data_IF_744338009567
#
_entry.id   IF_744338009567
#
_cell.length_a   1.000
_cell.length_b   1.000
_cell.length_c   1.000
_cell.angle_alpha   90.00
_cell.angle_beta   90.00
_cell.angle_gamma   90.00
#
_symmetry.space_group_name_H-M   'P 1'
#
loop_
_entity.id
_entity.type
_entity.pdbx_description
1 polymer ?
#
# COMPACT_ATOMS: atom_id res chain seq x y z
N UNK A 1 12.35 0.19 9.51
CA UNK A 1 11.98 1.51 8.27
C UNK A 1 12.79 3.16 9.27
N UNK A 2 12.96 3.88 8.36
CA UNK A 2 13.48 4.85 9.02
C UNK A 2 12.38 5.49 8.80
N UNK A 3 12.50 6.84 9.78
CA UNK A 3 11.20 7.53 10.27
C UNK A 3 10.68 8.24 8.78
N UNK A 4 11.85 8.93 8.14
CA UNK A 4 11.66 9.40 6.61
C UNK A 4 10.84 8.50 6.12
N UNK A 5 10.76 7.54 5.89
CA UNK A 5 10.23 6.29 5.02
C UNK A 5 9.11 6.06 5.46
N UNK A 6 8.47 5.95 6.75
CA UNK A 6 7.65 5.90 7.94
C UNK A 6 6.70 7.43 7.63
N UNK A 7 7.04 7.97 7.58
CA UNK A 7 6.10 9.69 7.38
C UNK A 7 5.67 9.47 5.89
N UNK A 8 6.38 8.82 4.62
CA UNK A 8 6.20 9.00 3.13
C UNK A 8 5.22 7.97 3.07
N UNK A 9 5.26 6.67 3.67
CA UNK A 9 4.12 5.83 3.35
C UNK A 9 2.88 6.16 4.18
N UNK A 10 2.75 6.90 5.21
CA UNK A 10 1.63 7.34 5.82
C UNK A 10 1.10 8.06 4.46
N UNK A 11 1.39 9.14 4.30
CA UNK A 11 1.28 10.73 3.05
C UNK A 11 0.94 9.82 2.12
N UNK A 12 1.56 8.51 1.58
CA UNK A 12 0.91 8.58 -0.01
C UNK A 12 -0.50 7.17 0.48
N UNK A 13 -0.41 6.98 1.69
CA UNK A 13 -1.81 6.00 2.08
C UNK A 13 -2.90 6.97 2.70
N UNK A 14 -3.01 8.08 3.13
CA UNK A 14 -3.52 9.11 3.26
C UNK A 14 -4.17 9.90 1.98
N UNK A 15 -3.56 10.12 1.20
CA UNK A 15 -3.39 10.69 0.07
C UNK A 15 -4.45 9.43 -0.70
N UNK A 16 -3.67 8.81 -1.26
CA UNK A 16 -4.24 7.90 -2.11
C UNK A 16 -5.41 7.13 -2.01
N UNK A 17 -5.65 6.48 -0.49
CA UNK A 17 -7.24 6.16 -0.25
C UNK A 17 -8.38 7.27 -0.41
N UNK A 18 -8.13 8.63 -0.13
CA UNK A 18 -8.66 9.70 -0.42
C UNK A 18 -8.81 10.17 -2.11
N UNK A 19 -7.69 9.85 -2.81
CA UNK A 19 -8.09 9.73 -4.01
C UNK A 19 -9.03 8.42 -4.83
N UNK A 20 -8.88 7.62 -4.24
CA UNK A 20 -9.87 6.39 -4.74
C UNK A 20 -11.23 6.55 -5.13
N UNK A 21 -11.61 7.02 -4.40
CA UNK A 21 -13.15 7.74 -4.54
C UNK A 21 -13.59 8.76 -5.64
N UNK A 22 -12.89 9.23 -6.14
CA UNK A 22 -12.72 10.13 -7.57
C UNK A 22 -12.18 9.61 -8.81
N UNK A 23 -11.30 8.50 -8.48
CA UNK A 23 -10.75 7.79 -9.72
C UNK A 23 -10.97 6.46 -9.24
N UNK A 24 -11.67 6.23 -10.90
CA UNK A 24 -12.32 4.89 -10.59
C UNK A 24 -11.00 3.67 -11.40
N UNK A 25 -10.38 4.27 -11.38
CA UNK A 25 -8.96 3.65 -12.56
C UNK A 25 -8.02 3.22 -11.63
N UNK A 26 -7.55 4.29 -10.34
CA UNK A 26 -7.01 3.89 -9.15
C UNK A 26 -7.64 2.90 -7.80
N UNK A 27 -9.40 2.77 -7.99
CA UNK A 27 -10.20 2.00 -7.55
C UNK A 27 -9.87 0.69 -7.97
N UNK A 28 -9.74 0.45 -8.91
CA UNK A 28 -9.47 -0.92 -9.76
C UNK A 28 -8.29 -1.52 -9.69
N UNK A 29 -7.05 -0.57 -9.45
CA UNK A 29 -5.98 -0.86 -9.65
C UNK A 29 -5.57 -1.42 -7.97
N UNK A 30 -6.06 -1.18 -6.71
CA UNK A 30 -5.90 -1.26 -5.86
C UNK A 30 -6.63 -2.06 -5.58
N UNK A 31 -7.62 -2.98 -5.62
CA UNK A 31 -8.50 -3.98 -5.72
C UNK A 31 -7.63 -4.68 -6.77
N UNK A 32 -6.95 -4.96 -7.32
CA UNK A 32 -6.15 -5.93 -7.56
C UNK A 32 -4.53 -6.32 -7.06
N UNK A 33 -4.21 -5.26 -6.28
CA UNK A 33 -3.32 -4.65 -5.59
C UNK A 33 -3.60 -5.44 -4.22
N UNK A 34 -4.88 -5.21 -3.92
CA UNK A 34 -5.67 -6.17 -2.49
C UNK A 34 -5.72 -7.71 -2.57
N UNK A 35 -6.31 -8.31 -3.65
CA UNK A 35 -5.94 -9.42 -4.24
C UNK A 35 -4.49 -10.28 -4.02
N UNK A 36 -3.76 -9.70 -4.75
CA UNK A 36 -2.60 -9.88 -4.74
C UNK A 36 -1.72 -10.10 -3.25
N UNK A 37 -2.07 -9.35 -2.29
CA UNK A 37 -1.25 -9.16 -0.80
C UNK A 37 -2.23 -10.23 -0.42
N UNK A 38 -3.56 -10.51 0.10
CA UNK A 38 -4.21 -11.52 0.47
C UNK A 38 -3.82 -12.46 0.13
N UNK A 39 -3.54 -12.85 -1.12
CA UNK A 39 -2.81 -14.38 -1.47
C UNK A 39 -1.48 -14.43 -1.19
N UNK A 40 -0.40 -13.57 -1.20
CA UNK A 40 0.91 -13.34 -0.79
C UNK A 40 0.90 -13.57 0.72
N UNK A 41 0.20 -13.24 1.51
CA UNK A 41 -0.03 -13.33 2.78
C UNK A 41 -0.42 -14.60 3.18
N UNK A 42 -1.61 -15.51 2.40
CA UNK A 42 -1.90 -16.77 2.43
C UNK A 42 -3.45 -16.38 3.38
N UNK A 43 -4.05 -15.28 3.47
CA UNK A 43 -5.54 -15.16 4.33
C UNK A 43 -6.27 -14.44 3.41
N UNK A 44 -7.42 -14.56 3.34
CA UNK A 44 -8.58 -13.29 3.03
C UNK A 44 -8.44 -12.17 3.62
N UNK A 45 -8.26 -12.06 4.79
CA UNK A 45 -8.65 -11.02 5.97
C UNK A 45 -7.32 -10.92 6.51
N UNK A 46 -6.33 -10.89 6.43
CA UNK A 46 -4.75 -10.64 7.11
C UNK A 46 -4.79 -9.76 8.04
N UNK A 47 -4.27 -10.24 9.20
CA UNK A 47 -4.57 -9.88 10.64
C UNK A 47 -3.39 -8.11 10.49
N UNK A 48 -3.69 -7.16 11.24
CA UNK A 48 -3.06 -6.34 10.96
C UNK A 48 -1.54 -5.84 11.14
N UNK A 49 -0.92 -6.86 11.84
CA UNK A 49 0.25 -6.78 12.16
C UNK A 49 1.10 -7.51 10.99
N UNK A 50 0.50 -8.64 10.45
CA UNK A 50 0.72 -9.05 9.50
C UNK A 50 1.23 -8.21 7.75
N UNK A 51 -0.20 -7.08 8.14
CA UNK A 51 0.01 -6.52 7.09
C UNK A 51 1.10 -5.26 7.34
N UNK A 52 1.30 -5.38 8.28
CA UNK A 52 2.61 -3.98 8.58
C UNK A 52 3.67 -4.73 8.72
N UNK A 53 4.22 -5.76 8.96
CA UNK A 53 5.49 -6.40 8.32
C UNK A 53 5.27 -6.47 6.58
N UNK A 54 4.19 -6.92 6.23
CA UNK A 54 4.32 -6.87 4.70
C UNK A 54 4.65 -5.33 4.07
N UNK A 55 3.90 -4.29 4.76
CA UNK A 55 4.38 -3.18 4.00
C UNK A 55 5.74 -2.67 4.29
N UNK A 56 6.45 -2.82 5.89
CA UNK A 56 7.29 -2.07 5.92
C UNK A 56 9.00 -3.27 5.44
N UNK A 57 8.64 -4.74 5.08
CA UNK A 57 9.17 -5.16 4.08
C UNK A 57 8.74 -4.92 2.52
N UNK A 58 8.04 -4.42 2.27
CA UNK A 58 7.55 -3.72 0.85
C UNK A 58 8.42 -2.58 0.68
N UNK A 59 8.21 -1.15 1.84
CA UNK A 59 8.56 -0.39 1.51
C UNK A 59 10.05 -0.22 1.62
N UNK A 60 10.66 -0.79 2.39
CA UNK A 60 11.96 -0.76 2.59
C UNK A 60 12.67 -1.31 1.59
N UNK A 61 12.09 -2.80 0.71
CA UNK A 61 12.70 -3.14 -0.60
C UNK A 61 12.62 -2.04 -1.58
N UNK A 62 10.85 -1.38 -1.67
CA UNK A 62 11.09 -0.65 -3.21
C UNK A 62 12.05 0.48 -3.07
N UNK A 63 12.44 1.17 -2.13
CA UNK A 63 13.41 2.25 -1.74
C UNK A 63 14.47 1.81 -1.75
N UNK A 64 15.25 0.77 -1.37
CA UNK A 64 16.34 0.23 -1.77
C UNK A 64 16.64 -0.35 -3.21
N UNK A 65 15.66 -0.13 -4.06
CA UNK A 65 16.32 -0.62 -5.06
C UNK A 65 15.91 1.05 -5.99
N UNK A 66 15.90 1.88 -5.44
CA UNK A 66 15.94 3.24 -6.20
C UNK A 66 14.49 3.45 -6.53
N UNK A 67 13.04 3.32 -6.07
CA UNK A 67 12.11 3.54 -6.50
C UNK A 67 11.63 4.42 -5.78
N UNK A 68 11.23 5.73 -6.07
CA UNK A 68 10.34 6.98 -5.53
C UNK A 68 8.95 7.62 -6.18
N UNK A 69 8.56 7.90 -5.15
CA UNK A 69 6.97 8.40 -5.99
C UNK A 69 6.88 9.49 -6.83
N UNK A 70 6.60 9.03 -8.07
CA UNK A 70 6.92 10.18 -9.50
C UNK A 70 5.18 10.25 -10.34
N UNK A 71 4.29 8.81 -9.82
CA UNK A 71 3.01 8.61 -10.27
C UNK A 71 2.38 8.21 -9.32
N UNK A 72 0.64 8.69 -9.58
CA UNK A 72 -0.60 8.08 -8.69
C UNK A 72 -0.30 6.13 -9.28
N UNK A 73 0.13 6.32 -10.64
CA UNK A 73 0.18 4.89 -11.57
C UNK A 73 1.58 4.12 -11.30
N UNK A 74 2.47 4.37 -10.35
CA UNK A 74 3.39 4.07 -9.85
C UNK A 74 2.92 2.40 -9.25
N UNK A 75 3.69 0.69 -9.74
CA UNK A 75 3.20 0.15 -8.94
C UNK A 75 2.97 -0.32 -7.49
N UNK A 76 4.79 0.46 -6.83
CA UNK A 76 4.70 0.62 -5.67
C UNK A 76 3.92 1.55 -4.91
N UNK A 77 3.33 2.64 -5.73
CA UNK A 77 2.52 3.35 -4.87
C UNK A 77 0.94 3.05 -4.73
N UNK A 78 0.51 2.10 -5.76
CA UNK A 78 -0.78 1.35 -5.58
C UNK A 78 -0.73 0.15 -4.94
N UNK A 79 0.72 -0.27 -4.38
CA UNK A 79 0.47 -1.37 -3.30
C UNK A 79 0.32 -0.57 -1.90
N UNK A 80 1.28 0.26 -1.93
CA UNK A 80 1.61 1.08 -0.58
C UNK A 80 -0.22 1.53 -0.24
N UNK A 81 -1.12 1.78 -1.35
CA UNK A 81 -2.14 2.49 -0.96
C UNK A 81 -3.23 1.46 -0.62
N UNK A 82 -2.81 0.60 -1.70
CA UNK A 82 -3.52 -0.91 -1.04
C UNK A 82 -3.73 -1.49 0.52
N UNK A 83 -2.25 -1.55 0.93
CA UNK A 83 -1.86 -1.69 2.13
C UNK A 83 -2.69 -1.09 3.40
N UNK A 84 -2.52 0.24 2.97
CA UNK A 84 -2.96 1.24 4.24
C UNK A 84 -4.59 1.10 3.91
N UNK A 85 -5.56 1.13 2.36
CA UNK A 85 -6.70 0.69 2.57
C UNK A 85 -7.37 -0.30 3.77
N UNK A 86 -6.17 -1.62 3.43
CA UNK A 86 -6.87 -2.81 4.20
C UNK A 86 -6.46 -2.44 5.77
N UNK A 87 -5.50 -2.15 5.78
CA UNK A 87 -5.24 -1.82 7.61
C UNK A 87 -6.92 -0.71 8.04
N UNK A 88 -7.56 0.12 7.60
CA UNK A 88 -8.40 0.91 7.70
C UNK A 88 -9.82 -0.16 7.41
N UNK A 89 -10.01 -0.90 6.56
CA UNK A 89 -10.80 -1.77 6.82
C UNK A 89 -11.26 -2.86 7.94
N UNK A 90 -9.86 -2.97 8.14
CA UNK A 90 -9.97 -4.01 9.47
C UNK A 90 -9.44 -3.46 10.65
N UNK A 91 -9.76 -2.08 11.10
CA UNK A 91 -9.82 -1.08 12.32
C UNK A 91 -11.19 -1.13 12.80
#
# INVERSE_FOLDING_TARGET
MSEELTLLVRDIGDAGVAEMAGAPGLAAAVDQHVAAVRDHIGARRPPQDALMDYLHGFAEDAFRRGWWPGSTRDWEFVRIVAVCWMMRENA
#
